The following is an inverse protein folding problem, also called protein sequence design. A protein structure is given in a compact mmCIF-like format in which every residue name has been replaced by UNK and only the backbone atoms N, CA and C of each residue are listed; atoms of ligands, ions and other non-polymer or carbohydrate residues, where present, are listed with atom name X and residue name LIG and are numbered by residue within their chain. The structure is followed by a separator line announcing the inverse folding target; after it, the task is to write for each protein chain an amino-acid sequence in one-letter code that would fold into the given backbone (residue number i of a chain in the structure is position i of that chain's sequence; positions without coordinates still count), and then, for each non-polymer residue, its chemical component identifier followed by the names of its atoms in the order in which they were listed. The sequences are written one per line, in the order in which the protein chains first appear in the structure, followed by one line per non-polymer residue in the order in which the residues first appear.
data_IF_092997428286
#
_entry.id   IF_092997428286
#
_cell.length_a   1.000
_cell.length_b   1.000
_cell.length_c   1.000
_cell.angle_alpha   90.00
_cell.angle_beta   90.00
_cell.angle_gamma   90.00
#
_symmetry.space_group_name_H-M   'P 1'
#
loop_
_entity.id
_entity.type
_entity.pdbx_description
1 polymer ?
#
# COMPACT_ATOMS: atom_id res chain seq x y z
N UNK A 1 7.12 -10.42 1.75
CA UNK A 1 6.69 -9.90 0.99
C UNK A 1 5.38 -10.62 0.65
N UNK A 2 4.34 -10.03 0.78
CA UNK A 2 2.90 -10.86 0.46
C UNK A 2 1.91 -9.89 -0.81
N UNK A 3 2.34 -10.17 -2.03
CA UNK A 3 1.89 -9.82 -3.16
C UNK A 3 1.13 -11.27 -3.30
N UNK A 4 -0.22 -11.14 -3.42
CA UNK A 4 -1.19 -12.62 -3.58
C UNK A 4 -1.13 -12.24 -4.72
N UNK A 5 -0.33 -13.13 -5.72
CA UNK A 5 -0.50 -13.68 -7.00
C UNK A 5 -1.53 -14.35 -7.00
N UNK A 6 -2.69 -13.94 -7.56
CA UNK A 6 -3.50 -14.89 -8.55
C UNK A 6 -3.21 -15.43 -9.33
N UNK A 7 -3.43 -16.46 -9.64
CA UNK A 7 -3.29 -17.63 -10.88
C UNK A 7 -4.43 -17.29 -11.88
N UNK A 8 -4.49 -16.61 -12.97
CA UNK A 8 -5.32 -16.01 -14.04
C UNK A 8 -5.17 -17.93 -15.00
N UNK A 9 -6.53 -18.53 -14.36
CA UNK A 9 -6.99 -19.29 -15.09
C UNK A 9 -7.33 -18.78 -16.74
N UNK A 10 -6.94 -18.90 -18.18
CA UNK A 10 -7.60 -18.40 -18.75
C UNK A 10 -7.34 -19.62 -20.21
N UNK A 11 -8.47 -19.19 -21.34
CA UNK A 11 -8.20 -20.27 -22.24
C UNK A 11 -6.79 -21.08 -22.75
N UNK A 12 -5.80 -20.32 -22.83
CA UNK A 12 -4.73 -20.20 -23.09
C UNK A 12 -3.48 -21.35 -21.92
N UNK A 13 -4.57 -22.06 -21.11
CA UNK A 13 -3.43 -22.85 -20.15
C UNK A 13 -4.32 -24.35 -20.60
N UNK A 14 -6.02 -23.83 -21.11
CA UNK A 14 -6.44 -25.05 -21.56
C UNK A 14 -5.78 -25.82 -22.50
N UNK A 15 -5.79 -24.63 -23.74
CA UNK A 15 -5.20 -25.31 -25.38
C UNK A 15 -3.54 -25.93 -24.56
N UNK A 16 -2.47 -24.62 -23.95
CA UNK A 16 -1.23 -25.47 -23.72
C UNK A 16 -1.19 -27.33 -23.04
N UNK A 17 -1.97 -27.44 -22.12
CA UNK A 17 -2.03 -28.56 -22.26
C UNK A 17 -2.70 -29.62 -23.11
N UNK A 18 -3.60 -29.02 -23.11
CA UNK A 18 -4.52 -29.83 -24.99
C UNK A 18 -3.64 -30.28 -26.27
N UNK A 19 -2.38 -29.25 -26.37
CA UNK A 19 -1.62 -29.06 -27.90
C UNK A 19 -0.40 -28.70 -27.35
N UNK A 20 0.72 -28.91 -25.96
CA UNK A 20 1.73 -29.11 -25.94
C UNK A 20 2.47 -27.79 -25.94
N UNK A 21 1.88 -26.76 -25.63
CA UNK A 21 2.53 -25.22 -25.50
C UNK A 21 3.54 -25.45 -24.16
N UNK A 22 3.84 -23.98 -24.29
CA UNK A 22 4.37 -23.47 -23.36
C UNK A 22 3.38 -23.73 -21.79
N UNK A 23 4.25 -24.10 -20.84
CA UNK A 23 3.34 -24.16 -19.56
C UNK A 23 3.65 -22.73 -18.43
N UNK A 24 3.71 -21.58 -19.68
CA UNK A 24 3.76 -20.43 -18.78
C UNK A 24 2.56 -19.71 -18.06
N UNK A 25 2.54 -19.58 -16.47
CA UNK A 25 1.80 -19.65 -15.67
C UNK A 25 1.25 -18.06 -15.82
N UNK A 26 0.57 -17.66 -16.38
CA UNK A 26 0.44 -15.67 -16.13
C UNK A 26 -0.42 -15.45 -14.71
N UNK A 27 0.71 -15.04 -13.88
CA UNK A 27 0.55 -14.33 -12.23
C UNK A 27 0.45 -12.82 -12.75
N UNK A 28 -1.31 -12.45 -12.27
CA UNK A 28 -1.86 -11.10 -12.00
C UNK A 28 -1.51 -10.78 -10.38
N UNK A 29 -1.00 -9.81 -10.17
CA UNK A 29 -1.35 -9.06 -9.15
C UNK A 29 -2.42 -8.06 -8.68
N UNK A 30 -3.26 -7.90 -7.80
CA UNK A 30 -4.00 -7.51 -7.09
C UNK A 30 -3.57 -6.60 -6.23
N UNK A 31 -3.86 -5.14 -6.14
CA UNK A 31 -3.67 -4.12 -5.37
C UNK A 31 -4.55 -3.75 -4.78
N UNK A 32 -4.89 -3.71 -3.38
CA UNK A 32 -6.11 -3.23 -2.79
C UNK A 32 -5.93 -2.11 -1.88
N UNK A 33 -6.84 -0.81 -1.57
CA UNK A 33 -6.57 -0.14 -0.61
C UNK A 33 -8.03 -0.44 0.05
N UNK A 34 -7.82 -0.50 1.81
CA UNK A 34 -8.80 -1.01 2.51
C UNK A 34 -8.97 -0.06 3.48
N UNK A 35 -10.18 0.57 3.51
CA UNK A 35 -10.38 1.38 4.75
C UNK A 35 -9.98 0.54 6.23
N UNK A 36 -9.50 1.01 7.24
CA UNK A 36 -9.17 0.17 8.35
C UNK A 36 -10.50 0.11 9.48
N UNK A 37 -11.34 0.81 9.27
CA UNK A 37 -12.53 1.17 10.56
C UNK A 37 -13.73 -0.05 9.51
N UNK A 38 -14.03 0.28 8.80
CA UNK A 38 -15.01 -0.53 8.14
C UNK A 38 -14.77 -1.65 7.12
N UNK A 39 -13.57 -1.83 6.97
CA UNK A 39 -13.03 -3.06 6.21
C UNK A 39 -13.42 -3.27 4.50
N UNK A 40 -13.96 -2.12 4.08
CA UNK A 40 -14.40 -2.01 2.70
C UNK A 40 -13.35 -1.50 1.56
N UNK A 41 -13.74 -2.21 0.41
CA UNK A 41 -12.40 -1.98 -0.66
C UNK A 41 -12.88 -0.84 -0.84
N UNK A 42 -12.00 0.33 -0.85
CA UNK A 42 -11.76 1.75 -1.78
C UNK A 42 -10.86 1.91 -2.64
N UNK A 43 -10.51 1.26 -2.87
CA UNK A 43 -9.57 1.39 -4.43
C UNK A 43 -8.62 0.09 -4.53
N UNK A 44 -8.69 -0.50 -6.06
CA UNK A 44 -8.50 -1.83 -6.59
C UNK A 44 -7.66 -1.31 -8.13
N UNK A 45 -6.69 -2.26 -7.59
CA UNK A 45 -6.06 -2.15 -9.14
C UNK A 45 -5.07 -3.32 -9.52
N UNK A 46 -5.18 -4.11 -10.90
CA UNK A 46 -5.20 -5.51 -10.93
C UNK A 46 -3.89 -5.34 -12.34
N UNK A 47 -2.23 -5.63 -12.06
CA UNK A 47 -1.62 -5.76 -12.84
C UNK A 47 -0.74 -6.82 -13.26
N UNK A 48 0.15 -6.98 -14.15
CA UNK A 48 0.94 -7.60 -14.41
C UNK A 48 1.92 -8.11 -12.98
N UNK A 49 2.06 -9.46 -12.87
CA UNK A 49 3.44 -9.74 -11.86
C UNK A 49 4.96 -8.92 -12.10
N UNK A 50 4.89 -8.29 -13.51
CA UNK A 50 6.14 -7.40 -13.31
C UNK A 50 6.27 -6.07 -12.93
N UNK A 51 5.30 -5.83 -12.67
CA UNK A 51 4.44 -4.15 -12.29
C UNK A 51 5.17 -4.36 -10.30
N UNK A 52 6.30 -3.44 -10.04
CA UNK A 52 6.13 -3.29 -8.47
C UNK A 52 5.45 -2.35 -8.24
N UNK A 53 4.97 -2.49 -6.96
CA UNK A 53 3.70 -2.13 -5.62
C UNK A 53 3.91 -0.56 -5.62
N UNK A 54 5.01 0.06 -5.56
CA UNK A 54 5.45 1.76 -4.83
C UNK A 54 4.30 2.05 -6.43
N UNK A 55 4.70 2.04 -7.69
CA UNK A 55 3.97 2.87 -9.03
C UNK A 55 2.44 2.88 -9.06
N UNK A 56 1.70 2.00 -8.27
CA UNK A 56 0.24 1.61 -8.14
C UNK A 56 -0.39 3.02 -7.38
N UNK A 57 0.46 3.22 -5.94
CA UNK A 57 -0.34 4.00 -5.42
C UNK A 57 -0.56 4.98 -5.42
N UNK A 58 -0.33 6.23 -6.25
CA UNK A 58 -1.19 7.15 -6.90
C UNK A 58 -2.00 7.05 -7.50
N UNK A 59 -2.30 5.71 -8.17
CA UNK A 59 -3.64 5.22 -8.72
C UNK A 59 -4.67 4.98 -7.97
N UNK A 60 -4.11 4.26 -7.15
CA UNK A 60 -5.07 3.65 -5.92
C UNK A 60 -5.57 4.70 -4.96
N UNK A 61 -4.64 5.66 -4.60
CA UNK A 61 -5.40 6.62 -4.06
C UNK A 61 -6.18 7.76 -5.16
N UNK A 62 -6.03 7.88 -6.43
CA UNK A 62 -7.02 8.68 -7.29
C UNK A 62 -8.47 8.29 -7.42
N UNK A 63 -8.89 6.53 -6.86
CA UNK A 63 -9.59 6.18 -7.12
C UNK A 63 -10.87 6.67 -5.96
N UNK A 64 -10.22 7.26 -4.88
CA UNK A 64 -10.82 7.71 -3.48
C UNK A 64 -11.20 9.17 -4.02
N UNK A 65 -12.58 9.26 -3.66
CA UNK A 65 -13.57 10.69 -4.33
C UNK A 65 -12.53 12.00 -3.42
N UNK A 66 -11.97 12.81 -4.37
CA UNK A 66 -11.28 14.10 -3.73
C UNK A 66 -11.65 14.73 -2.27
N UNK A 67 -13.37 14.71 -2.12
CA UNK A 67 -14.18 15.03 -1.06
C UNK A 67 -13.89 14.48 -0.27
N UNK A 68 -13.11 12.83 0.40
CA UNK A 68 -13.01 12.51 1.14
C UNK A 68 -11.49 12.17 1.10
N UNK A 69 -11.92 12.84 3.07
CA UNK A 69 -10.42 12.86 4.31
C UNK A 69 -10.03 11.70 4.16
N UNK A 70 -8.86 11.58 4.06
CA UNK A 70 -7.79 10.27 4.78
C UNK A 70 -6.94 10.84 5.47
N UNK A 71 -7.08 9.89 6.86
CA UNK A 71 -6.28 10.88 7.92
C UNK A 71 -4.90 9.92 7.54
N UNK A 72 -4.70 8.66 7.64
CA UNK A 72 -3.48 7.87 7.37
C UNK A 72 -4.08 6.56 5.66
N UNK A 73 -2.52 6.82 5.39
CA UNK A 73 -1.98 5.57 4.82
C UNK A 73 -0.90 4.89 5.26
N UNK A 74 -1.52 3.47 5.41
CA UNK A 74 -0.63 2.88 6.02
C UNK A 74 -0.30 1.64 4.74
N UNK A 75 1.38 1.71 4.38
CA UNK A 75 1.55 0.73 3.33
C UNK A 75 2.90 -0.29 4.17
N UNK A 76 3.35 -0.79 3.14
CA UNK A 76 5.15 -1.76 3.29
C UNK A 76 5.88 -0.91 3.16
N UNK A 77 7.49 -1.83 3.55
CA UNK A 77 8.61 -0.68 2.49
C UNK A 77 8.77 -0.86 1.27
N UNK A 78 7.88 -1.47 0.80
CA UNK A 78 8.38 -1.48 -0.66
C UNK A 78 7.68 -0.20 -1.45
N UNK A 79 6.88 0.54 -0.22
CA UNK A 79 6.26 2.06 -1.16
C UNK A 79 7.05 3.10 -0.12
N UNK A 80 8.02 2.86 0.06
CA UNK A 80 8.83 4.01 0.70
C UNK A 80 9.42 4.59 -0.26
N UNK A 81 8.78 5.04 -1.42
CA UNK A 81 9.52 5.95 -2.27
C UNK A 81 9.09 7.30 -2.68
N UNK A 82 9.97 8.31 -3.03
CA UNK A 82 9.37 9.67 -2.84
C UNK A 82 8.11 9.62 -3.40
N UNK A 83 7.59 9.33 -4.97
CA UNK A 83 6.30 9.26 -5.58
C UNK A 83 5.13 9.08 -4.14
N UNK A 84 5.57 7.52 -3.72
CA UNK A 84 4.59 7.66 -2.66
C UNK A 84 4.36 8.43 -1.73
N UNK A 85 5.16 8.99 -0.82
CA UNK A 85 5.08 10.28 0.00
C UNK A 85 4.60 11.18 -0.61
N UNK A 86 5.07 11.86 -2.16
CA UNK A 86 4.17 13.13 -2.23
C UNK A 86 2.89 13.13 -2.49
N UNK A 87 2.52 11.55 -3.28
CA UNK A 87 0.88 11.08 -3.21
C UNK A 87 -0.01 11.57 -2.33
N UNK A 88 0.34 10.86 -1.53
CA UNK A 88 0.24 10.84 0.07
C UNK A 88 0.03 12.07 0.60
N UNK A 89 0.82 12.99 0.61
CA UNK A 89 0.93 13.87 1.16
C UNK A 89 0.00 15.07 -0.02
N UNK A 90 -0.22 14.92 -1.15
CA UNK A 90 -1.26 16.03 -1.26
C UNK A 90 -2.49 15.72 -1.53
N UNK A 91 -2.79 14.05 -0.85
CA UNK A 91 -4.15 14.18 -0.33
C UNK A 91 -4.37 14.33 1.43
N UNK A 92 -3.23 15.33 1.78
CA UNK A 92 -3.13 15.73 3.19
C UNK A 92 -3.05 14.81 3.79
N UNK A 93 -2.85 13.73 3.68
CA UNK A 93 -3.15 12.11 4.64
C UNK A 93 -1.45 11.98 5.16
N UNK A 94 -1.37 11.65 6.51
CA UNK A 94 -0.41 10.79 7.23
C UNK A 94 -0.05 9.16 6.83
N UNK A 95 1.62 9.57 6.37
CA UNK A 95 1.83 8.31 5.12
C UNK A 95 2.48 7.24 6.86
N UNK A 96 2.33 6.06 6.90
CA UNK A 96 2.36 5.52 8.14
C UNK A 96 3.30 3.89 6.77
N UNK A 97 4.71 4.38 6.38
CA UNK A 97 5.28 3.30 5.59
C UNK A 97 6.76 3.57 6.30
N UNK A 98 7.50 1.94 6.50
CA UNK A 98 8.36 2.06 7.55
C UNK A 98 9.43 2.29 6.88
N UNK A 99 10.44 3.17 6.92
CA UNK A 99 11.83 3.02 6.56
C UNK A 99 12.55 1.88 6.08
N UNK A 100 13.01 2.05 5.19
CA UNK A 100 14.14 0.59 4.49
C UNK A 100 15.33 0.82 6.18
N UNK A 101 16.02 -0.50 5.89
CA UNK A 101 16.69 -0.41 6.49
C UNK A 101 17.79 0.52 6.82
N UNK A 102 18.43 0.74 5.77
CA UNK A 102 19.39 1.59 5.13
C UNK A 102 19.21 3.27 5.12
N UNK A 103 17.87 3.42 5.10
CA UNK A 103 17.02 4.83 4.85
C UNK A 103 18.08 6.09 5.15
N UNK A 104 18.62 6.65 3.89
CA UNK A 104 19.28 7.98 3.98
C UNK A 104 18.03 9.27 4.12
N UNK A 105 18.08 10.50 4.75
CA UNK A 105 17.55 11.09 4.41
C UNK A 105 17.32 11.56 3.20
N UNK A 106 16.20 12.51 2.97
CA UNK A 106 16.22 12.89 1.29
C UNK A 106 16.03 14.42 1.44
N UNK A 107 16.20 15.04 0.31
CA UNK A 107 15.97 16.55 0.07
C UNK A 107 14.75 16.86 0.57
N UNK A 108 14.92 17.92 1.45
CA UNK A 108 13.24 18.01 1.71
C UNK A 108 12.19 19.01 0.90
N UNK A 109 12.54 18.87 -0.15
CA UNK A 109 11.75 20.35 -0.80
C UNK A 109 10.07 20.05 -1.45
N UNK A 110 10.24 18.79 -0.95
CA UNK A 110 8.51 18.31 -0.91
C UNK A 110 8.24 17.72 0.89
N UNK A 111 6.65 18.19 0.68
CA UNK A 111 5.88 17.70 1.68
C UNK A 111 6.23 15.87 2.30
N UNK A 112 6.05 15.47 1.24
CA UNK A 112 6.20 14.25 1.20
C UNK A 112 7.65 13.78 1.84
N UNK A 113 8.58 13.99 1.27
CA UNK A 113 9.93 14.33 1.54
C UNK A 113 10.21 14.73 3.28
N UNK A 114 9.89 15.41 3.48
CA UNK A 114 9.95 15.88 5.03
C UNK A 114 9.13 15.24 5.86
N UNK A 115 8.06 14.55 5.74
CA UNK A 115 7.11 13.75 6.65
C UNK A 115 7.67 12.28 6.50
N UNK A 116 8.21 12.18 5.32
CA UNK A 116 9.12 10.52 5.64
C UNK A 116 10.35 11.11 6.00
N UNK A 117 11.44 12.06 6.39
CA UNK A 117 12.41 12.28 7.14
C UNK A 117 12.00 12.30 8.14
N UNK A 118 10.91 12.50 8.72
CA UNK A 118 10.34 12.36 10.31
C UNK A 118 10.52 11.02 10.81
N UNK A 119 9.67 10.29 9.71
CA UNK A 119 9.49 8.96 10.16
C UNK A 119 10.78 8.49 9.92
N UNK A 120 12.10 8.58 9.02
CA UNK A 120 13.64 8.19 9.65
C UNK A 120 13.78 8.36 10.81
N UNK A 121 14.20 9.67 11.32
CA UNK A 121 14.50 10.30 12.37
C UNK A 121 13.68 9.59 13.42
N UNK A 122 12.58 9.46 13.06
CA UNK A 122 11.45 8.76 14.80
C UNK A 122 12.01 7.55 14.96
N UNK A 123 12.10 6.66 13.28
CA UNK A 123 12.32 5.04 13.08
C UNK A 123 14.21 4.42 13.94
N UNK A 124 14.72 5.71 13.43
CA UNK A 124 16.16 5.49 14.13
C UNK A 124 15.78 5.74 15.67
N UNK A 125 15.23 7.06 16.43
CA UNK A 125 15.76 7.24 17.53
C UNK A 125 14.74 6.13 18.79
N UNK A 126 13.47 5.59 18.50
CA UNK A 126 12.76 5.28 18.83
C UNK A 126 13.64 3.64 18.43
N UNK A 127 13.88 3.35 17.53
CA UNK A 127 13.64 1.79 17.31
C UNK A 127 12.96 1.27 16.68
N UNK A 128 12.54 0.59 15.34
CA UNK A 128 11.50 -0.42 14.80
C UNK A 128 10.65 -0.53 15.28
N UNK A 129 10.83 -1.06 16.23
CA UNK A 129 9.84 -1.86 17.28
C UNK A 129 8.99 -0.50 17.64
N UNK A 130 9.42 0.05 18.48
CA UNK A 130 8.52 1.11 19.39
C UNK A 130 7.74 1.99 18.65
N UNK A 131 8.59 2.39 17.00
CA UNK A 131 8.04 3.04 15.98
C UNK A 131 6.70 2.58 15.13
N UNK A 132 6.81 0.90 15.06
CA UNK A 132 5.72 0.38 14.74
C UNK A 132 4.44 0.38 15.61
N UNK A 133 4.51 0.46 16.76
CA UNK A 133 3.74 0.25 17.57
C UNK A 133 2.89 1.89 17.88
N UNK A 134 3.70 2.75 17.92
CA UNK A 134 3.54 4.17 18.30
C UNK A 134 2.72 4.63 17.24
N UNK A 135 3.38 4.21 15.76
CA UNK A 135 2.29 4.70 14.49
C UNK A 135 1.12 3.43 14.05
N UNK A 136 0.92 2.79 15.17
CA UNK A 136 -0.33 1.64 14.76
C UNK A 136 -0.31 0.92 13.80
N UNK A 137 1.54 0.88 13.09
CA UNK A 137 1.26 -0.01 12.01
C UNK A 137 0.90 -1.33 12.23
N UNK A 138 1.16 -2.48 12.87
CA UNK A 138 0.94 -3.60 13.73
C UNK A 138 -0.39 -3.67 13.52
N UNK A 139 -1.67 -2.50 13.36
CA UNK A 139 -3.23 -2.79 12.75
C UNK A 139 -3.14 -3.11 11.49
N UNK A 140 -2.47 -2.56 10.66
CA UNK A 140 -1.97 -3.53 9.29
C UNK A 140 -2.13 -5.35 9.33
N UNK A 141 -1.44 -6.04 10.29
CA UNK A 141 -2.61 -7.59 10.58
C UNK A 141 -3.67 -7.89 10.63
N UNK A 142 -4.42 -7.05 11.01
CA UNK A 142 -6.36 -7.40 11.11
C UNK A 142 -6.45 -7.31 9.54
N UNK A 143 -5.95 -6.84 8.47
CA UNK A 143 -6.55 -6.41 7.29
C UNK A 143 -5.94 -7.75 6.09
N UNK A 144 -4.48 -7.99 6.82
CA UNK A 144 -4.05 -9.45 6.33
C UNK A 144 -4.50 -10.85 6.75
N UNK A 145 -5.16 -10.40 7.99
CA UNK A 145 -6.00 -12.05 8.22
C UNK A 145 -6.61 -12.23 7.53
N UNK A 146 -7.81 -11.53 6.25
CA UNK A 146 -8.25 -11.63 5.47
C UNK A 146 -8.00 -12.25 3.96
N UNK A 147 -8.60 -13.67 3.32
CA UNK A 147 -7.62 -14.28 2.36
C UNK A 147 -7.04 -13.32 0.98
N UNK A 148 -7.57 -12.13 1.11
CA UNK A 148 -6.69 -11.15 0.05
C UNK A 148 -5.82 -10.64 0.47
N UNK A 149 -4.48 -10.95 0.35
CA UNK A 149 -3.30 -10.90 0.77
C UNK A 149 -2.56 -9.39 -0.20
N UNK A 150 -3.29 -8.40 -0.59
CA UNK A 150 -2.29 -6.88 -0.63
C UNK A 150 -2.99 -5.92 -0.04
N UNK A 151 -2.17 -5.14 0.35
CA UNK A 151 -2.52 -4.27 1.17
C UNK A 151 -1.98 -3.19 1.52
N UNK A 152 -2.90 -1.87 0.83
CA UNK A 152 -2.42 -0.58 1.10
C UNK A 152 -4.00 -0.18 2.08
N UNK A 153 -3.34 0.07 3.56
CA UNK A 153 -4.70 0.73 4.32
C UNK A 153 -4.84 1.85 4.71
N UNK A 154 -5.87 2.57 4.21
CA UNK A 154 -6.59 3.67 4.52
C UNK A 154 -7.37 4.02 6.00
N UNK A 155 -7.00 5.09 6.31
CA UNK A 155 -8.01 5.41 7.25
C UNK A 155 -8.44 6.72 7.18
N UNK A 156 -9.67 6.53 7.07
CA UNK A 156 -10.91 8.00 7.31
C UNK A 156 -11.18 8.63 8.53
N UNK A 157 -11.19 9.84 8.32
CA UNK A 157 -11.20 10.31 9.74
C UNK A 157 -12.77 10.00 10.35
N UNK A 158 -12.94 9.46 11.68
CA UNK A 158 -14.64 9.71 12.01
C UNK A 158 -15.08 10.92 11.92
N UNK A 159 -16.08 11.10 10.62
CA UNK A 159 -16.89 11.86 10.80
C UNK A 159 -17.73 11.63 12.08
N UNK A 160 -17.57 12.79 13.28
CA UNK A 160 -19.09 12.81 13.98
C UNK A 160 -20.03 12.63 13.54
N UNK A 161 -20.99 11.59 13.76
CA UNK A 161 -22.50 11.90 13.66
C UNK A 161 -22.78 12.75 14.77
N UNK A 162 -23.23 14.09 14.60
CA UNK A 162 -24.06 14.63 15.20
C UNK A 162 -25.01 14.62 14.99
N UNK A 163 -25.47 14.05 15.89
CA UNK A 163 -26.71 13.35 16.30
C UNK A 163 -28.13 14.65 16.23
#
# INVERSE_FOLDING_TARGET
MDSTGIKAEGEGEWNARKHGGSKRRLWRKIHIGIDEQTLEIRAIEVTSSSIGDSPILPGLLSQIAQGQEIGSVTADGAYDTRKCHDAIAARNAHAVIPPRKNAKMWKPDTPGARARNEAVRSSKYLGRALWRQLTGYHRRSRVETKPLGIMLRITLPVSECIV
#
